data_IF_288352360672
#
_entry.id   IF_288352360672
#
_cell.length_a   1.000
_cell.length_b   1.000
_cell.length_c   1.000
_cell.angle_alpha   90.00
_cell.angle_beta   90.00
_cell.angle_gamma   90.00
#
_symmetry.space_group_name_H-M   'P 1'
#
loop_
_entity.id
_entity.type
_entity.pdbx_description
1 polymer ?
#
# COMPACT_ATOMS: atom_id res chain seq x y z
N UNK A 1 24.43 -10.51 -7.79
CA UNK A 1 23.54 -9.70 -6.98
C UNK A 1 21.83 -10.03 -6.93
N UNK A 2 21.24 -10.73 -5.82
CA UNK A 2 19.81 -10.77 -5.73
C UNK A 2 19.07 -10.68 -6.82
N UNK A 3 18.57 -11.49 -7.51
CA UNK A 3 17.40 -10.90 -7.93
C UNK A 3 16.12 -10.71 -7.26
N UNK A 4 15.35 -10.08 -7.73
CA UNK A 4 14.11 -9.80 -6.56
C UNK A 4 12.97 -10.44 -7.62
N UNK A 5 12.39 -11.72 -7.66
CA UNK A 5 11.43 -12.62 -8.05
C UNK A 5 9.47 -12.41 -7.23
N UNK A 6 8.72 -12.52 -8.32
CA UNK A 6 7.86 -12.74 -7.61
C UNK A 6 7.56 -13.85 -6.57
N UNK A 7 8.01 -14.75 -6.99
CA UNK A 7 8.62 -16.03 -5.66
C UNK A 7 8.73 -15.56 -4.71
N UNK A 8 9.84 -14.85 -4.69
CA UNK A 8 10.79 -14.29 -3.05
C UNK A 8 10.13 -13.30 -2.42
N UNK A 9 8.57 -12.37 -3.37
CA UNK A 9 7.95 -11.32 -2.75
C UNK A 9 7.29 -12.21 -2.20
N UNK A 10 6.35 -12.68 -2.81
CA UNK A 10 5.54 -13.76 -2.29
C UNK A 10 5.84 -14.21 -0.45
N UNK A 11 7.18 -14.97 -0.69
CA UNK A 11 7.39 -15.39 0.74
C UNK A 11 7.70 -14.80 1.56
N UNK A 12 8.56 -13.43 0.96
CA UNK A 12 9.05 -12.51 2.09
C UNK A 12 7.25 -11.79 2.47
N UNK A 13 6.27 -11.61 1.50
CA UNK A 13 5.19 -11.05 2.60
C UNK A 13 4.49 -12.24 3.06
N UNK A 14 4.81 -13.23 2.77
CA UNK A 14 4.12 -14.13 3.59
C UNK A 14 4.84 -14.52 5.39
N UNK A 15 6.16 -14.10 4.83
CA UNK A 15 6.75 -14.13 6.63
C UNK A 15 7.04 -12.82 7.23
N UNK A 16 5.85 -11.73 6.78
CA UNK A 16 5.78 -10.70 7.27
C UNK A 16 7.25 -9.60 7.21
N UNK A 17 7.87 -9.72 5.95
CA UNK A 17 9.00 -9.14 5.75
C UNK A 17 9.17 -8.27 4.46
N UNK A 18 9.38 -7.51 4.11
CA UNK A 18 9.39 -6.70 2.79
C UNK A 18 10.13 -5.75 2.14
N UNK A 19 10.61 -5.76 0.91
CA UNK A 19 12.00 -4.91 0.78
C UNK A 19 11.76 -3.84 0.67
N UNK A 20 13.52 -2.75 0.72
CA UNK A 20 13.46 -2.04 0.69
C UNK A 20 14.95 -1.62 -0.24
N UNK A 21 14.98 -0.81 -1.42
CA UNK A 21 16.67 -0.69 -1.71
C UNK A 21 17.02 0.62 -0.93
N UNK A 22 18.04 0.60 -0.55
CA UNK A 22 19.47 1.76 0.15
C UNK A 22 19.65 2.29 -1.36
N UNK A 23 20.28 3.34 -0.75
CA UNK A 23 21.34 4.50 -1.55
C UNK A 23 21.44 3.63 -2.67
N UNK A 24 22.56 2.72 -2.63
CA UNK A 24 23.37 2.15 -3.45
C UNK A 24 22.82 1.08 -4.47
N UNK A 25 21.42 0.94 -4.11
CA UNK A 25 20.11 0.02 -5.25
C UNK A 25 20.30 -1.35 -4.40
N UNK A 26 21.06 -1.97 -3.68
CA UNK A 26 20.72 -3.18 -2.68
C UNK A 26 19.79 -3.35 -1.75
N UNK A 27 18.70 -4.63 -2.29
CA UNK A 27 17.86 -4.64 -1.49
C UNK A 27 18.05 -5.50 -0.13
N UNK A 28 17.59 -4.59 0.67
CA UNK A 28 17.13 -5.30 2.00
C UNK A 28 15.94 -5.56 2.60
N UNK A 29 15.68 -6.69 3.02
CA UNK A 29 14.67 -7.05 4.05
C UNK A 29 14.28 -6.42 5.35
N UNK A 30 12.93 -5.97 5.55
CA UNK A 30 12.73 -5.13 7.17
C UNK A 30 11.70 -5.84 7.61
N UNK A 31 11.62 -5.96 8.69
CA UNK A 31 10.93 -7.04 10.18
C UNK A 31 10.38 -5.58 11.10
N UNK A 32 9.88 -4.40 10.77
CA UNK A 32 10.10 -3.73 12.13
C UNK A 32 9.63 -4.02 13.25
N UNK A 33 9.92 -3.55 14.56
CA UNK A 33 8.68 -3.42 15.32
C UNK A 33 8.76 -2.31 16.63
N UNK A 34 7.68 -1.81 16.88
CA UNK A 34 6.32 -1.93 16.24
C UNK A 34 6.08 -2.59 15.04
N UNK A 35 4.84 -2.83 14.55
CA UNK A 35 4.72 -2.64 13.25
C UNK A 35 3.24 -2.01 13.08
N UNK A 36 3.15 -1.26 11.97
CA UNK A 36 1.78 -0.28 11.73
C UNK A 36 0.65 -1.11 11.02
N UNK A 37 -0.67 -0.95 11.77
CA UNK A 37 -2.00 -1.37 10.60
C UNK A 37 -2.99 -0.38 10.84
N UNK A 38 -3.72 -0.17 9.58
CA UNK A 38 -4.86 -0.13 9.75
C UNK A 38 -6.13 -0.85 10.30
N UNK A 39 -6.85 -0.90 11.56
CA UNK A 39 -7.77 -2.04 11.93
C UNK A 39 -8.93 -1.88 10.73
N UNK A 40 -9.37 -2.41 9.92
CA UNK A 40 -10.39 -2.61 9.18
C UNK A 40 -11.61 -2.08 9.35
N UNK A 41 -12.10 -2.51 10.43
CA UNK A 41 -12.98 -2.54 11.12
C UNK A 41 -13.38 -0.95 11.71
N UNK A 42 -12.71 -0.48 12.34
CA UNK A 42 -12.53 0.92 12.62
C UNK A 42 -11.55 1.82 12.41
N UNK A 43 -11.66 1.94 11.08
CA UNK A 43 -10.90 2.86 10.24
C UNK A 43 -11.74 3.78 10.02
N UNK A 44 -11.01 4.90 10.36
CA UNK A 44 -11.89 6.37 10.92
C UNK A 44 -11.81 7.13 9.60
N UNK A 45 -12.66 7.80 9.44
CA UNK A 45 -13.07 8.92 7.76
C UNK A 45 -13.11 10.30 8.51
N UNK A 46 -12.46 10.99 8.71
CA UNK A 46 -12.58 12.41 8.70
C UNK A 46 -13.63 13.23 8.17
N UNK A 47 -14.56 13.93 8.63
CA UNK A 47 -15.76 14.42 8.12
C UNK A 47 -15.49 15.19 6.89
N UNK A 48 -14.53 16.29 6.83
CA UNK A 48 -13.71 16.65 5.80
C UNK A 48 -13.89 16.06 4.26
N UNK A 49 -12.71 15.13 4.31
CA UNK A 49 -12.40 14.17 3.89
C UNK A 49 -13.54 13.30 3.16
N UNK A 50 -14.41 12.87 3.96
CA UNK A 50 -15.46 11.53 3.64
C UNK A 50 -16.62 13.00 2.93
N UNK A 51 -16.58 14.64 2.71
CA UNK A 51 -16.81 16.00 1.40
C UNK A 51 -16.21 15.18 0.25
N UNK A 52 -15.28 15.14 0.74
CA UNK A 52 -14.42 15.21 -0.22
C UNK A 52 -14.35 14.07 -1.05
N UNK A 53 -14.57 13.03 -0.53
CA UNK A 53 -14.90 11.80 -1.34
C UNK A 53 -16.43 10.93 -2.22
N UNK A 54 -17.30 12.11 -1.30
CA UNK A 54 -18.65 11.87 -1.75
C UNK A 54 -18.59 12.69 -2.80
N UNK A 55 -18.01 14.15 -2.84
CA UNK A 55 -18.26 15.17 -4.18
C UNK A 55 -17.90 14.64 -5.28
N UNK A 56 -17.07 13.65 -5.97
CA UNK A 56 -17.12 12.90 -7.28
C UNK A 56 -16.17 13.90 -7.49
N UNK A 57 -15.51 14.72 -7.10
CA UNK A 57 -13.53 15.67 -6.69
C UNK A 57 -12.44 14.00 -8.00
N UNK A 58 -12.72 13.38 -7.12
CA UNK A 58 -11.58 12.59 -8.27
C UNK A 58 -12.55 11.57 -8.92
N UNK A 59 -12.25 11.11 -9.80
CA UNK A 59 -12.33 9.58 -10.41
C UNK A 59 -11.68 8.41 -10.21
N UNK A 60 -12.48 7.46 -9.42
CA UNK A 60 -11.14 6.15 -8.65
C UNK A 60 -11.05 5.28 -9.91
N UNK A 61 -10.08 4.73 -10.00
CA UNK A 61 -9.63 3.07 -10.73
C UNK A 61 -8.60 2.48 -9.89
N UNK A 62 -8.81 1.39 -10.18
CA UNK A 62 -8.15 -0.01 -9.88
C UNK A 62 -7.47 -0.39 -10.92
N UNK A 63 -6.14 -0.67 -10.79
CA UNK A 63 -5.17 -0.73 -11.54
C UNK A 63 -5.49 -0.65 -13.32
N UNK A 64 -5.31 0.42 -13.58
CA UNK A 64 -5.51 0.98 -14.47
C UNK A 64 -3.77 1.48 -15.08
N UNK A 65 -3.27 2.27 -14.32
CA UNK A 65 -1.96 2.52 -14.48
C UNK A 65 -1.23 2.03 -12.94
N UNK A 66 -0.93 0.88 -13.12
CA UNK A 66 0.24 0.36 -11.70
C UNK A 66 1.39 0.78 -12.09
N UNK A 67 2.07 0.56 -13.26
CA UNK A 67 3.45 1.26 -13.00
C UNK A 67 3.58 2.97 -13.26
N UNK A 68 2.33 3.75 -13.68
CA UNK A 68 2.71 4.86 -13.74
C UNK A 68 2.46 5.29 -11.74
N UNK A 69 1.80 5.05 -11.00
CA UNK A 69 1.66 4.81 -9.66
C UNK A 69 2.99 4.59 -8.73
N UNK A 70 3.61 3.52 -8.91
CA UNK A 70 4.69 2.85 -8.66
C UNK A 70 6.13 4.24 -8.99
N UNK A 71 6.16 4.90 -10.76
CA UNK A 71 7.06 6.11 -10.82
C UNK A 71 6.53 7.27 -10.09
N UNK A 72 5.48 7.61 -9.60
CA UNK A 72 5.15 8.85 -8.88
C UNK A 72 5.12 8.65 -7.47
N UNK A 73 4.85 7.58 -7.13
CA UNK A 73 5.08 7.06 -5.48
C UNK A 73 7.07 7.23 -5.61
N UNK A 74 7.71 7.44 -6.67
CA UNK A 74 9.23 6.91 -6.59
C UNK A 74 10.02 8.52 -6.90
N UNK A 75 8.75 9.33 -7.53
CA UNK A 75 9.53 10.62 -7.47
C UNK A 75 9.85 11.49 -6.02
N UNK A 76 10.82 12.16 -6.20
CA UNK A 76 11.63 12.77 -5.09
C UNK A 76 10.27 13.90 -5.18
N UNK A 77 10.22 14.68 -3.55
CA UNK A 77 9.07 15.24 -2.87
C UNK A 77 9.27 16.10 -1.66
N UNK A 78 9.09 16.95 -1.02
CA UNK A 78 8.88 17.40 0.19
C UNK A 78 9.60 16.61 1.61
N UNK A 79 10.81 16.78 1.86
CA UNK A 79 11.17 15.68 2.87
C UNK A 79 11.84 15.00 2.32
N UNK A 80 11.75 14.39 1.35
CA UNK A 80 12.18 12.65 0.45
C UNK A 80 13.38 12.98 -0.55
N UNK A 81 14.29 13.22 -0.20
CA UNK A 81 15.52 13.57 -1.57
C UNK A 81 15.79 12.38 -2.45
N UNK A 82 15.35 11.43 -1.60
CA UNK A 82 15.76 9.97 -2.19
C UNK A 82 14.53 8.99 -2.09
N UNK A 83 14.51 7.71 -2.85
CA UNK A 83 13.39 6.56 -2.95
C UNK A 83 14.14 5.25 -2.44
N UNK A 84 13.37 4.38 -1.83
CA UNK A 84 14.04 3.03 -1.93
C UNK A 84 12.95 2.05 -3.33
N UNK A 85 12.45 2.74 -3.55
CA UNK A 85 11.64 2.59 -5.02
C UNK A 85 13.04 2.58 -6.21
N UNK A 86 13.60 1.48 -6.46
CA UNK A 86 14.64 1.55 -7.36
C UNK A 86 13.72 1.03 -8.66
N UNK A 87 14.46 0.61 -10.01
CA UNK A 87 14.16 -0.07 -11.05
C UNK A 87 13.86 -1.26 -11.11
N UNK A 88 14.60 -2.30 -10.57
CA UNK A 88 14.38 -3.59 -10.09
C UNK A 88 13.17 -3.77 -8.92
N UNK A 89 12.97 -2.59 -7.98
CA UNK A 89 11.83 -2.80 -7.50
C UNK A 89 10.43 -2.64 -8.25
N UNK A 90 10.57 -1.69 -8.88
CA UNK A 90 9.70 -1.68 -9.91
C UNK A 90 9.13 -2.56 -11.35
N UNK A 91 10.29 -3.25 -11.75
CA UNK A 91 9.98 -4.28 -12.52
C UNK A 91 9.50 -5.55 -11.74
N UNK A 92 10.00 -5.98 -10.66
CA UNK A 92 9.31 -7.21 -9.74
C UNK A 92 8.16 -7.02 -9.14
N UNK A 93 7.69 -5.77 -9.08
CA UNK A 93 6.34 -5.62 -8.14
C UNK A 93 4.96 -5.22 -9.83
N UNK A 94 5.83 -5.19 -11.06
CA UNK A 94 4.78 -4.80 -12.27
C UNK A 94 5.17 -6.80 -12.82
N UNK A 95 5.78 -7.48 -12.41
CA UNK A 95 5.56 -8.84 -12.48
C UNK A 95 4.60 -9.36 -11.69
N UNK A 96 4.46 -9.28 -10.40
CA UNK A 96 3.48 -9.09 -9.06
C UNK A 96 2.29 -8.73 -9.55
N UNK A 97 1.83 -7.66 -10.27
CA UNK A 97 0.57 -7.21 -10.49
C UNK A 97 0.16 -8.01 -11.97
N UNK A 98 0.80 -8.57 -13.07
CA UNK A 98 0.86 -9.28 -14.14
C UNK A 98 0.12 -10.74 -13.52
N UNK A 99 0.78 -10.78 -12.06
CA UNK A 99 0.28 -12.67 -11.62
C UNK A 99 -0.95 -11.78 -10.68
N UNK A 100 -1.33 -10.59 -10.71
CA UNK A 100 -2.65 -10.26 -9.60
C UNK A 100 -2.60 -10.58 -8.14
N UNK A 101 -1.19 -10.11 -7.85
CA UNK A 101 -1.05 -10.12 -6.41
C UNK A 101 -0.43 -8.49 -6.01
N UNK A 102 -0.22 -7.70 -7.09
CA UNK A 102 -0.43 -6.17 -6.76
C UNK A 102 -1.14 -5.84 -6.97
N UNK A 103 -1.75 -4.11 -6.53
CA UNK A 103 -2.76 -3.83 -6.72
C UNK A 103 -2.42 -2.17 -7.12
N UNK A 104 -2.83 -1.51 -7.67
CA UNK A 104 -3.30 0.12 -7.87
C UNK A 104 -4.40 0.83 -7.22
N UNK A 105 -4.54 1.45 -6.32
CA UNK A 105 -5.66 2.43 -6.57
C UNK A 105 -5.48 4.00 -6.70
N UNK A 106 -6.08 4.50 -7.45
CA UNK A 106 -5.56 5.68 -8.23
C UNK A 106 -6.70 6.99 -8.34
N UNK A 107 -6.65 7.57 -8.13
CA UNK A 107 -7.19 8.85 -7.73
C UNK A 107 -6.65 9.92 -8.87
N UNK A 108 -8.02 10.04 -10.43
CA UNK A 108 -7.66 10.73 -11.43
C UNK A 108 -8.73 12.63 -11.40
N UNK A 109 -8.00 13.11 -12.06
CA UNK A 109 -8.68 14.08 -12.03
C UNK A 109 -9.41 14.67 -13.72
N UNK A 110 -9.97 15.27 -14.43
CA UNK A 110 -9.96 15.48 -15.67
C UNK A 110 -8.52 14.69 -16.77
N UNK A 111 -8.65 13.37 -16.51
CA UNK A 111 -7.38 12.48 -17.17
C UNK A 111 -6.47 12.75 -16.38
N UNK A 112 -5.99 13.66 -15.81
CA UNK A 112 -4.58 12.96 -14.83
C UNK A 112 -4.81 12.31 -13.66
N UNK A 113 -3.74 11.76 -13.50
CA UNK A 113 -3.74 11.13 -12.71
C UNK A 113 -3.11 11.94 -11.09
N UNK A 114 -3.47 12.37 -10.71
CA UNK A 114 -3.24 13.15 -9.53
C UNK A 114 -2.98 12.51 -7.94
N UNK A 115 -2.85 11.59 -7.81
CA UNK A 115 -2.87 10.57 -6.73
C UNK A 115 -2.79 8.91 -7.22
N UNK A 116 -2.41 8.77 -5.90
CA UNK A 116 -2.61 7.19 -5.55
C UNK A 116 -2.21 6.33 -4.26
N UNK A 117 -1.97 5.38 -4.75
CA UNK A 117 -1.27 4.01 -3.65
C UNK A 117 -1.41 2.68 -4.58
N UNK A 118 -0.34 1.99 -4.19
CA UNK A 118 -0.23 0.99 -4.69
C UNK A 118 0.46 -0.68 -3.27
N UNK A 119 -0.12 -1.68 -2.85
CA UNK A 119 0.36 -2.40 -2.33
C UNK A 119 0.30 -4.10 -2.64
N UNK A 120 0.69 -4.85 -1.62
CA UNK A 120 0.48 -6.47 -2.54
C UNK A 120 -0.74 -7.21 -1.78
N UNK A 121 -1.47 -7.78 -2.27
CA UNK A 121 -2.32 -8.65 -1.63
C UNK A 121 -2.13 -10.17 -1.49
N UNK A 122 -2.74 -10.96 -0.87
CA UNK A 122 -2.28 -12.40 -0.31
C UNK A 122 -3.11 -12.67 0.73
N UNK A 123 -3.86 -13.23 0.17
CA UNK A 123 -5.07 -13.97 1.00
C UNK A 123 -5.95 -12.93 1.25
N UNK A 124 -5.88 -12.97 2.63
CA UNK A 124 -6.74 -11.43 3.47
C UNK A 124 -5.89 -10.55 4.01
N UNK A 125 -4.41 -10.85 3.89
CA UNK A 125 -3.80 -9.58 3.82
C UNK A 125 -3.35 -8.71 2.50
N UNK A 126 -3.58 -7.28 2.94
CA UNK A 126 -2.93 -5.95 1.96
C UNK A 126 -1.93 -5.75 2.83
N UNK A 127 -0.75 -5.77 2.32
CA UNK A 127 0.59 -4.85 2.17
C UNK A 127 0.67 -3.96 1.63
N UNK A 128 0.30 -2.56 2.20
CA UNK A 128 0.41 -1.06 1.72
C UNK A 128 2.19 -0.66 1.26
N UNK A 129 2.57 -0.15 0.62
CA UNK A 129 4.05 0.00 -0.34
C UNK A 129 4.12 1.46 0.03
N UNK A 130 3.44 2.22 -0.86
CA UNK A 130 3.35 3.62 -0.79
C UNK A 130 2.18 4.30 -1.44
N UNK A 131 2.39 5.58 -1.15
CA UNK A 131 1.76 6.11 -1.81
C UNK A 131 1.68 7.96 -2.10
N UNK A 132 1.18 8.37 -3.11
CA UNK A 132 1.94 9.96 -3.92
C UNK A 132 0.00 10.77 -3.97
N UNK A 133 0.79 12.57 -3.73
CA UNK A 133 -0.60 13.08 -3.76
C UNK A 133 -0.18 14.37 -4.65
N UNK A 134 -0.60 14.35 -5.74
CA UNK A 134 -0.03 15.98 -6.22
C UNK A 134 -0.96 17.19 -6.04
N UNK A 135 -2.10 16.35 -5.90
CA UNK A 135 -3.06 17.10 -5.28
C UNK A 135 -3.66 16.79 -3.64
N UNK A 136 -4.32 18.26 -3.36
CA UNK A 136 -4.99 17.60 -1.80
C UNK A 136 -5.86 16.66 -2.13
N UNK A 137 -5.36 15.99 -0.69
CA UNK A 137 -6.29 14.71 -0.23
C UNK A 137 -6.51 13.28 -1.15
N UNK A 138 -6.12 13.24 -2.30
CA UNK A 138 -6.04 12.52 -3.56
C UNK A 138 -5.63 11.23 -3.54
N UNK A 139 -4.56 11.45 -2.62
CA UNK A 139 -3.95 9.46 -1.89
C UNK A 139 -4.71 9.35 -0.66
N UNK A 140 -5.59 10.28 0.24
CA UNK A 140 -6.32 10.12 1.36
C UNK A 140 -7.78 9.19 0.66
N UNK A 141 -8.14 9.95 -0.55
CA UNK A 141 -9.31 9.48 -1.09
C UNK A 141 -9.10 8.26 -2.09
N UNK A 142 -7.97 7.79 -2.25
CA UNK A 142 -7.78 6.73 -3.25
C UNK A 142 -7.60 5.30 -1.50
N UNK A 143 -7.14 5.92 -0.45
CA UNK A 143 -6.57 5.29 0.64
C UNK A 143 -8.13 4.50 1.11
N UNK A 144 -9.14 5.51 1.68
CA UNK A 144 -10.48 5.51 1.79
C UNK A 144 -11.35 4.41 0.92
N UNK A 145 -10.89 4.56 -0.44
CA UNK A 145 -11.35 3.51 -1.49
C UNK A 145 -11.00 2.42 -1.25
N UNK A 146 -9.17 2.07 -0.94
CA UNK A 146 -8.80 0.76 -0.70
C UNK A 146 -9.47 -0.13 0.19
N UNK A 147 -9.88 0.83 1.48
CA UNK A 147 -10.20 -0.06 2.60
C UNK A 147 -12.08 -0.26 2.54
N UNK A 148 -12.49 0.32 1.68
CA UNK A 148 -14.19 0.07 1.39
C UNK A 148 -13.82 -1.55 0.62
N UNK A 149 -12.79 -1.03 -0.52
CA UNK A 149 -12.34 -2.83 -1.45
C UNK A 149 -12.09 -3.76 -0.12
N UNK A 150 -10.99 -3.14 0.02
CA UNK A 150 -10.43 -4.47 1.10
C UNK A 150 -11.56 -5.35 2.09
N UNK A 151 -12.35 -4.36 2.79
CA UNK A 151 -14.08 -4.94 3.31
C UNK A 151 -14.98 -5.42 2.38
N UNK A 152 -15.07 -5.09 1.01
CA UNK A 152 -15.85 -5.95 0.46
C UNK A 152 -15.44 -7.09 0.17
N UNK A 153 -14.14 -7.11 -0.18
CA UNK A 153 -13.21 -8.68 -0.35
C UNK A 153 -13.18 -9.64 0.66
N UNK A 154 -13.10 -9.08 1.68
CA UNK A 154 -13.08 -9.79 2.84
C UNK A 154 -11.76 -9.90 3.63
N UNK A 155 -10.40 -9.12 3.15
CA UNK A 155 -9.45 -9.09 3.79
C UNK A 155 -9.34 -8.47 5.49
N UNK A 156 -8.41 -9.43 6.22
CA UNK A 156 -8.65 -8.99 7.63
C UNK A 156 -7.63 -8.19 7.96
N UNK A 157 -6.40 -8.08 7.59
CA UNK A 157 -5.49 -7.50 7.42
C UNK A 157 -4.48 -6.23 6.78
N UNK A 158 -4.80 -5.15 6.87
CA UNK A 158 -4.20 -3.60 6.45
C UNK A 158 -2.87 -3.37 6.91
N UNK A 159 -1.64 -3.73 6.19
CA UNK A 159 -0.47 -3.48 6.93
C UNK A 159 -0.08 -2.65 6.24
N UNK A 160 0.43 -1.28 7.25
CA UNK A 160 1.43 0.25 6.91
C UNK A 160 2.98 -0.09 7.13
N UNK A 161 3.15 -1.15 7.57
CA UNK A 161 4.67 -1.19 7.60
C UNK A 161 5.10 -0.66 8.68
N UNK A 162 5.54 0.96 8.82
CA UNK A 162 5.82 2.09 9.55
C UNK A 162 4.82 3.09 9.64
N UNK A 163 4.52 3.30 10.51
CA UNK A 163 4.17 4.98 11.19
C UNK A 163 4.86 5.75 10.32
N UNK A 164 4.44 5.98 8.98
CA UNK A 164 6.02 6.60 8.53
C UNK A 164 5.53 8.41 8.25
N UNK A 165 4.07 8.93 8.99
CA UNK A 165 3.45 10.41 8.66
C UNK A 165 2.51 10.32 10.03
N UNK A 166 2.35 11.50 10.22
CA UNK A 166 1.69 11.58 11.60
C UNK A 166 -0.02 11.75 10.59
N UNK A 167 0.07 12.23 9.39
CA UNK A 167 -1.15 12.07 8.25
C UNK A 167 -1.92 10.58 8.62
N UNK A 168 -1.99 9.65 9.09
CA UNK A 168 -2.43 8.12 9.09
C UNK A 168 -2.89 8.26 10.58
N UNK A 169 -2.52 8.72 11.23
CA UNK A 169 -3.04 9.09 12.73
C UNK A 169 -4.43 9.62 13.11
N UNK A 170 -4.61 10.21 11.79
CA UNK A 170 -6.07 10.62 11.54
C UNK A 170 -7.11 9.34 11.36
N UNK A 171 -6.70 8.63 10.60
CA UNK A 171 -7.43 6.71 10.11
C UNK A 171 -7.62 6.43 11.06
N UNK A 172 -6.45 6.42 12.62
CA UNK A 172 -6.97 5.50 13.49
C UNK A 172 -5.83 4.18 13.50
N UNK A 173 -4.88 4.53 12.79
CA UNK A 173 -3.24 3.26 12.39
C UNK A 173 -3.21 3.29 14.11
N UNK A 174 -2.81 2.22 14.10
CA UNK A 174 -2.45 1.32 15.14
C UNK A 174 -0.97 0.25 14.99
N UNK A 175 0.29 0.89 16.18
CA UNK A 175 1.29 0.25 16.23
C UNK A 175 1.00 -0.80 17.35
N UNK A 176 1.51 -1.86 16.25
CA UNK A 176 1.46 -3.36 17.46
C UNK A 176 2.90 -4.26 17.79
N UNK A 177 2.85 -5.05 18.34
CA UNK A 177 4.31 -5.31 19.00
C UNK A 177 4.24 -6.79 17.43
N UNK A 178 5.47 -6.96 17.10
CA UNK A 178 6.32 -7.78 15.90
C UNK A 178 5.14 -9.26 15.84
N UNK A 179 5.26 -9.66 17.24
CA UNK A 179 4.56 -10.84 17.39
C UNK A 179 3.16 -10.97 17.30
N UNK A 180 2.57 -9.91 17.65
CA UNK A 180 1.07 -10.25 17.39
C UNK A 180 0.75 -9.43 15.77
N UNK A 181 1.49 -8.82 15.40
CA UNK A 181 1.63 -9.34 13.86
C UNK A 181 1.89 -10.11 13.19
N UNK A 182 2.90 -10.51 13.42
CA UNK A 182 2.37 -12.27 12.96
C UNK A 182 1.98 -13.52 13.08
N UNK A 183 1.28 -13.32 14.39
CA UNK A 183 -0.09 -13.74 14.59
C UNK A 183 -1.21 -13.64 14.06
N UNK A 184 -1.35 -12.25 13.87
CA UNK A 184 -2.46 -11.74 12.77
C UNK A 184 -1.99 -12.01 11.62
N UNK A 185 -0.89 -12.07 10.69
CA UNK A 185 -0.83 -12.25 9.09
C UNK A 185 -0.89 -13.82 9.27
N UNK A 186 -0.74 -14.66 10.31
CA UNK A 186 -0.71 -16.14 9.63
C UNK A 186 -2.56 -16.29 10.01
N UNK A 187 -3.09 -16.08 10.34
CA UNK A 187 -5.03 -15.70 10.33
C UNK A 187 -5.31 -15.04 9.24
N UNK A 188 -4.40 -14.03 8.74
CA UNK A 188 -5.22 -14.06 6.78
C UNK A 188 -4.76 -14.63 6.24
N UNK A 189 -3.48 -15.44 6.06
CA UNK A 189 -2.96 -16.35 5.27
C UNK A 189 -4.14 -17.15 5.16
N UNK A 190 -5.22 -17.55 5.72
CA UNK A 190 -5.87 -18.15 6.16
C UNK A 190 -7.28 -18.56 5.69
N UNK A 191 -7.18 -16.62 5.35
CA UNK A 191 -8.46 -15.96 4.99
C UNK A 191 -8.40 -16.63 3.50
N UNK A 192 -10.13 -16.41 2.92
CA UNK A 192 -9.88 -16.24 1.07
C UNK A 192 -10.46 -14.91 0.76
N UNK A 193 -9.84 -13.99 0.10
CA UNK A 193 -10.20 -12.53 0.16
C UNK A 193 -9.97 -12.47 -1.31
N UNK A 194 -10.53 -11.70 -1.81
CA UNK A 194 -10.38 -10.74 -3.61
C UNK A 194 -10.46 -9.31 -3.39
N UNK A 195 -9.77 -8.82 -4.34
CA UNK A 195 -9.67 -7.73 -4.69
C UNK A 195 -10.32 -7.21 -5.45
N UNK A 196 -11.18 -8.16 -6.62
CA UNK A 196 -11.83 -7.66 -7.35
C UNK A 196 -12.89 -6.53 -7.27
#
# INVERSE_FOLDING_TARGET
MMQLTPDLLISAYAQGIFPMADEFGAINFYDPNPRAIFPLDSFYVPRRLARTVRSGRFTIRVDSAFRAVMLACAEPGPGRASTWISDSIVAAYEELHEQGFAHSVEAWREGVLVGGLYGVALRGLFAGESMFSRERDASKVALVHLVERLRAGGYVLLDTQFLGSDHFRQFGVVEIPRSEYKRRLAAALRVDASFS
#
